data_IF_014486335556
#
_entry.id   IF_014486335556
#
_cell.length_a   1.000
_cell.length_b   1.000
_cell.length_c   1.000
_cell.angle_alpha   90.00
_cell.angle_beta   90.00
_cell.angle_gamma   90.00
#
_symmetry.space_group_name_H-M   'P 1'
#
loop_
_entity.id
_entity.type
_entity.pdbx_description
1 polymer ?
#
# COMPACT_ATOMS: atom_id res chain seq x y z
N UNK A 1 12.89 7.73 -17.21
CA UNK A 1 12.93 9.30 -18.05
C UNK A 1 12.45 9.97 -16.49
N UNK A 2 13.27 10.50 -15.72
CA UNK A 2 13.03 11.08 -14.59
C UNK A 2 11.85 12.29 -14.89
N UNK A 3 10.54 12.76 -14.33
CA UNK A 3 10.07 13.89 -14.44
C UNK A 3 11.35 15.00 -14.74
N UNK A 4 11.07 16.42 -15.57
CA UNK A 4 11.57 17.49 -15.83
C UNK A 4 11.39 18.25 -14.38
N UNK A 5 12.84 18.31 -14.09
CA UNK A 5 13.27 19.52 -12.69
C UNK A 5 11.29 20.13 -12.24
N UNK A 6 10.83 20.14 -11.27
CA UNK A 6 10.28 20.94 -10.72
C UNK A 6 8.40 20.91 -11.22
N UNK A 7 8.34 19.87 -11.67
CA UNK A 7 6.99 19.41 -12.34
C UNK A 7 6.34 18.41 -11.40
N UNK A 8 6.76 17.13 -10.61
CA UNK A 8 6.77 16.28 -10.10
C UNK A 8 7.51 15.33 -9.22
N UNK A 9 7.73 14.46 -8.64
CA UNK A 9 7.81 13.02 -8.21
C UNK A 9 7.54 11.74 -9.36
N UNK A 10 8.60 10.86 -9.20
CA UNK A 10 8.28 9.21 -9.41
C UNK A 10 8.03 8.78 -8.41
N UNK A 11 6.56 8.22 -8.62
CA UNK A 11 6.22 7.11 -7.61
C UNK A 11 6.90 5.73 -7.69
N UNK A 12 7.48 5.15 -6.96
CA UNK A 12 8.52 3.97 -7.33
C UNK A 12 7.62 2.93 -5.81
N UNK A 13 6.67 1.86 -6.81
CA UNK A 13 5.74 1.01 -6.33
C UNK A 13 6.28 -0.61 -6.18
N UNK A 14 8.06 -0.82 -5.60
CA UNK A 14 7.77 -2.03 -5.37
C UNK A 14 6.89 -3.35 -4.94
N UNK A 15 6.76 -4.40 -5.21
CA UNK A 15 5.81 -4.93 -5.18
C UNK A 15 6.54 -6.80 -4.75
N UNK A 16 6.19 -7.81 -4.12
CA UNK A 16 6.57 -9.00 -3.93
C UNK A 16 5.46 -10.17 -3.44
N UNK A 17 5.83 -10.90 -3.82
CA UNK A 17 4.70 -11.84 -3.83
C UNK A 17 5.12 -13.17 -3.97
N UNK A 18 4.53 -14.58 -3.53
CA UNK A 18 5.17 -15.68 -3.95
C UNK A 18 4.11 -16.30 -5.28
N UNK A 19 5.08 -16.99 -5.93
CA UNK A 19 4.76 -17.62 -7.45
C UNK A 19 5.11 -19.26 -7.52
N UNK A 20 5.56 -19.94 -6.46
CA UNK A 20 5.76 -20.96 -6.44
C UNK A 20 4.57 -22.14 -7.17
N UNK A 21 4.49 -23.03 -7.88
CA UNK A 21 2.87 -23.97 -7.69
C UNK A 21 2.70 -24.67 -6.49
N UNK A 22 2.36 -24.12 -5.83
CA UNK A 22 1.91 -24.84 -4.40
C UNK A 22 0.44 -24.61 -3.70
N UNK A 23 -0.73 -25.41 -3.49
CA UNK A 23 -1.42 -25.17 -2.85
C UNK A 23 -1.30 -25.72 -1.39
N UNK A 24 -0.13 -25.66 -0.58
CA UNK A 24 -0.26 -26.05 1.04
C UNK A 24 -0.08 -24.39 1.45
N UNK A 25 -0.76 -24.31 2.54
CA UNK A 25 -0.44 -23.13 3.43
C UNK A 25 0.88 -23.61 4.22
N UNK A 26 2.15 -22.94 3.51
CA UNK A 26 3.40 -22.82 4.08
C UNK A 26 4.28 -21.88 3.37
N UNK A 27 5.37 -21.49 3.71
CA UNK A 27 6.81 -20.40 2.83
C UNK A 27 6.76 -21.10 1.67
N UNK A 28 6.81 -19.61 0.26
CA UNK A 28 6.92 -20.60 -0.59
C UNK A 28 8.46 -20.46 -1.24
N UNK A 29 8.67 -21.52 -2.22
CA UNK A 29 10.48 -21.27 -2.16
C UNK A 29 10.32 -20.26 -3.71
N UNK A 30 9.62 -19.46 -4.38
CA UNK A 30 10.02 -18.52 -5.54
C UNK A 30 8.96 -17.88 -5.33
N UNK A 31 9.79 -16.66 -5.36
CA UNK A 31 8.90 -14.97 -5.09
C UNK A 31 9.34 -14.79 -6.33
N UNK A 32 8.34 -13.65 -6.69
CA UNK A 32 8.47 -12.58 -7.85
C UNK A 32 8.52 -11.41 -7.20
N UNK A 33 9.65 -10.38 -7.76
CA UNK A 33 9.78 -8.90 -7.75
C UNK A 33 9.55 -8.20 -8.52
N UNK A 34 9.06 -7.00 -8.54
CA UNK A 34 8.42 -6.38 -9.64
C UNK A 34 8.08 -4.86 -9.27
N UNK A 35 8.46 -3.64 -10.21
CA UNK A 35 8.69 -2.22 -9.64
C UNK A 35 7.79 -1.57 -10.54
N UNK A 36 6.85 -0.91 -10.13
CA UNK A 36 6.06 -0.42 -10.75
C UNK A 36 6.46 1.47 -10.83
N UNK A 37 6.46 2.12 -11.74
CA UNK A 37 6.90 3.51 -11.46
C UNK A 37 5.55 4.16 -12.42
N UNK A 38 5.63 5.69 -11.83
CA UNK A 38 4.44 6.36 -12.35
C UNK A 38 4.55 7.90 -11.65
N UNK A 39 4.49 8.65 -12.61
CA UNK A 39 4.61 9.86 -12.61
C UNK A 39 3.97 10.28 -11.68
N UNK A 40 4.26 11.32 -10.55
CA UNK A 40 2.80 12.39 -9.37
C UNK A 40 3.09 13.42 -9.94
N UNK A 41 2.65 14.48 -9.60
CA UNK A 41 2.55 15.73 -9.14
C UNK A 41 2.66 15.99 -8.07
N UNK A 42 2.21 17.71 -7.43
CA UNK A 42 1.97 17.76 -6.49
C UNK A 42 0.55 17.67 -5.76
N UNK A 43 1.06 17.35 -4.50
CA UNK A 43 -0.53 17.11 -3.66
C UNK A 43 -1.24 18.69 -3.36
N UNK A 44 -0.77 19.46 -2.93
CA UNK A 44 -0.89 20.69 -2.51
C UNK A 44 -0.94 22.39 -3.57
N UNK A 45 -1.08 21.85 -5.02
CA UNK A 45 -1.06 22.68 -5.94
C UNK A 45 -1.87 24.29 -5.60
N UNK A 46 -2.76 23.82 -4.67
CA UNK A 46 -3.96 25.33 -4.30
C UNK A 46 -3.71 25.49 -2.81
N UNK A 47 -2.60 25.24 -2.28
CA UNK A 47 -2.66 25.16 -0.64
C UNK A 47 -2.87 23.71 -0.10
N UNK A 48 -2.68 23.74 1.37
CA UNK A 48 -2.94 22.67 2.10
C UNK A 48 -4.26 23.11 2.49
N UNK A 49 -5.15 21.94 2.28
CA UNK A 49 -6.73 21.26 3.05
C UNK A 49 -6.37 20.92 3.83
N UNK A 50 -7.16 21.27 4.74
CA UNK A 50 -7.70 20.34 6.02
C UNK A 50 -7.93 18.74 5.82
N UNK A 51 -7.79 17.54 5.96
CA UNK A 51 -8.82 16.39 5.81
C UNK A 51 -9.86 16.68 7.03
N UNK A 52 -11.21 15.79 6.89
CA UNK A 52 -12.33 15.53 8.08
C UNK A 52 -11.65 13.91 8.16
N UNK A 53 -11.39 13.86 9.75
CA UNK A 53 -10.92 12.40 9.77
C UNK A 53 -12.30 11.63 10.66
N UNK A 54 -12.74 10.12 10.41
CA UNK A 54 -13.40 9.52 10.78
C UNK A 54 -12.61 8.80 11.70
N UNK A 55 -13.27 8.84 12.97
CA UNK A 55 -12.70 7.82 14.12
C UNK A 55 -13.70 6.49 14.00
N UNK A 56 -12.95 5.41 13.66
CA UNK A 56 -14.01 3.77 13.79
C UNK A 56 -13.90 3.46 14.79
N UNK A 57 -14.80 3.17 16.03
CA UNK A 57 -14.90 2.43 17.60
C UNK A 57 -15.10 0.82 17.38
N UNK A 58 -15.62 0.32 15.85
CA UNK A 58 -15.90 -1.01 16.14
C UNK A 58 -14.86 -2.17 15.38
N UNK A 59 -13.86 -0.94 14.71
CA UNK A 59 -13.06 -2.17 14.11
C UNK A 59 -11.83 -1.28 14.39
N UNK A 60 -10.57 -2.13 14.22
CA UNK A 60 -9.13 -2.81 14.66
C UNK A 60 -8.76 -2.67 13.58
N UNK A 61 -7.91 -1.40 13.37
CA UNK A 61 -6.92 -1.60 11.70
C UNK A 61 -6.01 -2.62 11.95
N UNK A 62 -5.03 -3.52 13.18
CA UNK A 62 -4.37 -4.49 13.12
C UNK A 62 -4.64 -4.60 14.66
N UNK A 63 -4.49 -6.16 15.07
CA UNK A 63 -4.08 -6.27 16.51
C UNK A 63 -2.94 -6.53 17.02
N UNK A 64 -2.71 -6.30 18.63
CA UNK A 64 -1.27 -6.45 19.09
C UNK A 64 -0.90 -7.42 18.71
N UNK A 65 0.61 -7.43 17.87
CA UNK A 65 1.32 -8.61 17.48
C UNK A 65 1.16 -8.86 16.40
N UNK A 66 -0.24 -8.46 15.63
CA UNK A 66 -0.21 -8.73 14.08
C UNK A 66 0.59 -8.07 13.09
N UNK A 67 0.00 -8.14 12.06
CA UNK A 67 1.01 -7.65 10.61
C UNK A 67 0.97 -6.23 10.48
N UNK A 68 0.77 -5.81 11.35
CA UNK A 68 -0.15 -4.07 11.25
C UNK A 68 1.14 -3.12 11.40
N UNK A 69 2.13 -3.55 11.79
CA UNK A 69 3.92 -2.57 11.33
C UNK A 69 4.49 -3.24 9.94
N UNK A 70 4.06 -4.17 9.17
CA UNK A 70 4.42 -4.64 7.73
C UNK A 70 3.56 -3.77 6.78
N UNK A 71 4.28 -3.67 5.40
CA UNK A 71 3.38 -3.09 4.70
C UNK A 71 2.74 -4.39 3.76
N UNK A 72 2.36 -5.54 4.01
CA UNK A 72 0.90 -6.11 3.26
C UNK A 72 0.14 -6.00 3.10
N UNK A 73 -0.73 -6.78 1.51
CA UNK A 73 -1.47 -6.41 0.64
C UNK A 73 -3.09 -6.69 1.72
N UNK A 74 -2.79 -7.39 2.89
CA UNK A 74 -3.83 -8.05 3.46
C UNK A 74 -4.07 -6.88 4.53
N UNK A 75 -3.55 -5.96 5.14
CA UNK A 75 -3.92 -4.73 6.03
C UNK A 75 -4.47 -3.63 5.27
N UNK A 76 -4.37 -3.92 3.81
CA UNK A 76 -4.71 -2.98 2.75
C UNK A 76 -5.71 -2.54 2.46
N UNK A 77 -6.36 -4.43 2.56
CA UNK A 77 -7.98 -4.84 1.90
C UNK A 77 -8.83 -5.07 3.33
N UNK A 78 -8.41 -4.61 4.85
CA UNK A 78 -9.64 -4.64 5.48
C UNK A 78 -10.20 -3.43 5.74
N UNK A 79 -9.83 -2.27 5.56
CA UNK A 79 -10.39 -1.31 5.21
C UNK A 79 -11.56 -1.37 4.28
N UNK A 80 -11.53 -2.05 3.16
CA UNK A 80 -12.77 -2.29 1.69
C UNK A 80 -13.90 -3.04 2.54
N UNK A 81 -13.51 -3.98 3.23
CA UNK A 81 -14.55 -4.58 3.75
C UNK A 81 -15.33 -4.82 5.12
N UNK A 82 -14.95 -3.01 5.76
CA UNK A 82 -15.25 -2.74 7.17
C UNK A 82 -16.80 -1.96 7.03
N UNK A 83 -16.75 -1.58 5.62
CA UNK A 83 -18.04 -0.51 5.35
C UNK A 83 -19.03 -1.23 4.50
N UNK A 84 -19.25 -2.62 3.83
CA UNK A 84 -20.14 -3.19 3.15
C UNK A 84 -20.87 -4.08 4.45
#
# INVERSE_FOLDING_TARGET
MSPPKKKGSMYIRPIVWGTAPALGVRAVSEYTFMVFLSPVGSYFKGGVKPLNLKVELDYHRAAPRGIGNAKEIWEIIQHHFIHL
#
